data_IF_138737051053
#
_entry.id   IF_138737051053
#
_cell.length_a   1.000
_cell.length_b   1.000
_cell.length_c   1.000
_cell.angle_alpha   90.00
_cell.angle_beta   90.00
_cell.angle_gamma   90.00
#
_symmetry.space_group_name_H-M   'P 1'
#
loop_
_entity.id
_entity.type
_entity.pdbx_description
1 polymer ?
#
# COMPACT_ATOMS: atom_id res chain seq x y z
N UNK A 1 -6.59 -11.75 -22.54
CA UNK A 1 -6.57 -11.40 -21.52
C UNK A 1 -6.13 -10.51 -20.86
N UNK A 2 -7.00 -9.80 -20.27
CA UNK A 2 -6.38 -8.89 -19.27
C UNK A 2 -5.13 -9.11 -18.01
N UNK A 3 -4.39 -8.39 -18.06
CA UNK A 3 -2.96 -8.84 -17.70
C UNK A 3 -2.37 -7.92 -15.98
N UNK A 4 -2.11 -8.42 -14.89
CA UNK A 4 -1.75 -7.43 -13.81
C UNK A 4 -1.64 -6.20 -14.34
N UNK A 5 -0.07 -5.52 -14.87
CA UNK A 5 -0.13 -4.50 -15.50
C UNK A 5 -1.59 -3.55 -15.63
N UNK A 6 -2.32 -4.25 -16.76
CA UNK A 6 -3.41 -3.49 -17.04
C UNK A 6 -4.44 -3.53 -15.65
N UNK A 7 -4.37 -4.24 -15.15
CA UNK A 7 -5.36 -3.85 -14.15
C UNK A 7 -4.93 -3.18 -13.22
N UNK A 8 -3.39 -2.92 -12.85
CA UNK A 8 -3.26 -1.76 -11.87
C UNK A 8 -3.30 -0.33 -12.65
N UNK A 9 -3.35 -0.71 -13.89
CA UNK A 9 -3.12 0.62 -14.73
C UNK A 9 -4.82 0.88 -14.28
N UNK A 10 -5.17 0.51 -14.24
CA UNK A 10 -6.85 0.60 -14.30
C UNK A 10 -7.51 1.21 -13.11
N UNK A 11 -6.33 0.15 -11.91
CA UNK A 11 -6.78 1.52 -10.67
C UNK A 11 -6.47 2.54 -10.74
N UNK A 12 -5.35 2.83 -11.05
CA UNK A 12 -4.82 4.40 -10.70
C UNK A 12 -5.50 4.90 -11.60
N UNK A 13 -6.09 4.95 -12.70
CA UNK A 13 -7.27 6.02 -13.54
C UNK A 13 -8.30 6.10 -12.81
N UNK A 14 -8.73 4.75 -12.05
CA UNK A 14 -10.04 5.00 -11.19
C UNK A 14 -10.40 5.93 -9.97
N UNK A 15 -11.64 6.54 -10.11
CA UNK A 15 -11.55 7.41 -8.79
C UNK A 15 -10.98 6.64 -7.60
N UNK A 16 -10.32 6.88 -6.44
CA UNK A 16 -10.03 6.35 -5.41
C UNK A 16 -10.70 5.18 -4.40
N UNK A 17 -12.25 4.71 -4.53
CA UNK A 17 -13.28 3.83 -4.12
C UNK A 17 -12.87 2.86 -5.06
N UNK A 18 -13.16 3.24 -6.17
CA UNK A 18 -13.47 2.53 -7.24
C UNK A 18 -11.86 1.96 -7.78
N UNK A 19 -11.06 2.74 -7.32
CA UNK A 19 -9.42 1.67 -7.87
C UNK A 19 -9.17 0.65 -6.65
N UNK A 20 -9.13 1.27 -5.24
CA UNK A 20 -9.68 0.14 -4.27
C UNK A 20 -10.20 -0.97 -4.21
N UNK A 21 -11.55 -0.99 -4.76
CA UNK A 21 -12.26 -2.28 -5.44
C UNK A 21 -11.25 -3.12 -5.94
N UNK A 22 -10.81 -2.39 -7.33
CA UNK A 22 -9.97 -2.56 -8.48
C UNK A 22 -9.31 -3.94 -7.50
N UNK A 23 -7.83 -3.27 -6.56
CA UNK A 23 -7.27 -3.62 -6.34
C UNK A 23 -7.28 -4.96 -5.11
N UNK A 24 -8.96 -4.46 -4.70
CA UNK A 24 -9.12 -5.89 -3.94
C UNK A 24 -9.47 -6.89 -4.50
N UNK A 25 -10.07 -7.01 -5.51
CA UNK A 25 -10.26 -8.16 -6.79
C UNK A 25 -8.73 -8.43 -7.03
N UNK A 26 -7.97 -7.56 -7.33
CA UNK A 26 -6.59 -8.41 -7.76
C UNK A 26 -5.53 -9.40 -6.60
N UNK A 27 -6.56 -8.34 -5.40
CA UNK A 27 -5.37 -9.21 -4.00
C UNK A 27 -5.87 -10.19 -3.60
N UNK A 28 -7.32 -10.74 -4.07
CA UNK A 28 -7.82 -12.05 -3.84
C UNK A 28 -7.09 -13.34 -4.77
N UNK A 29 -6.59 -12.82 -5.81
CA UNK A 29 -6.02 -13.28 -6.67
C UNK A 29 -4.35 -13.70 -6.46
N UNK A 30 -4.22 -14.10 -5.21
CA UNK A 30 -2.61 -13.51 -4.56
C UNK A 30 -1.68 -14.95 -5.49
N UNK A 31 -2.18 -15.61 -6.17
CA UNK A 31 -1.58 -16.59 -7.13
C UNK A 31 -0.88 -15.74 -8.16
N UNK A 32 -1.84 -15.13 -8.95
CA UNK A 32 -1.51 -14.35 -9.96
C UNK A 32 -0.85 -13.19 -9.56
N UNK A 33 -0.50 -12.72 -8.88
CA UNK A 33 0.05 -11.65 -8.38
C UNK A 33 1.88 -12.32 -7.91
N UNK A 34 1.83 -12.96 -7.35
CA UNK A 34 3.20 -14.27 -7.14
C UNK A 34 3.54 -14.34 -8.18
N UNK A 35 2.66 -14.96 -9.61
CA UNK A 35 3.90 -15.54 -10.48
C UNK A 35 3.68 -14.02 -11.32
N UNK A 36 3.71 -13.14 -11.63
CA UNK A 36 3.79 -11.81 -11.93
C UNK A 36 4.94 -11.21 -11.38
N UNK A 37 5.36 -11.43 -9.93
CA UNK A 37 6.10 -10.88 -9.34
C UNK A 37 7.54 -11.89 -9.33
N UNK A 38 7.25 -12.71 -9.65
CA UNK A 38 7.86 -13.56 -9.92
C UNK A 38 9.07 -13.74 -11.94
N UNK A 39 7.97 -13.40 -12.54
CA UNK A 39 8.33 -13.42 -14.03
C UNK A 39 9.21 -11.60 -14.15
N UNK A 40 8.88 -10.76 -12.96
CA UNK A 40 9.47 -9.65 -12.98
C UNK A 40 10.61 -9.26 -12.46
N UNK A 41 10.69 -10.20 -11.27
CA UNK A 41 11.92 -10.29 -10.60
C UNK A 41 12.59 -11.01 -11.12
N UNK A 42 13.11 -12.27 -12.05
CA UNK A 42 13.88 -12.49 -13.27
C UNK A 42 13.86 -12.03 -14.42
N UNK A 43 12.81 -11.04 -14.98
CA UNK A 43 13.33 -9.88 -16.14
C UNK A 43 14.15 -8.80 -15.68
N UNK A 44 13.86 -8.49 -13.55
CA UNK A 44 15.14 -7.40 -12.74
C UNK A 44 16.57 -8.43 -12.90
N UNK A 45 16.46 -9.36 -13.31
CA UNK A 45 17.83 -10.05 -12.99
C UNK A 45 17.83 -10.66 -11.22
N UNK A 46 16.96 -10.56 -10.88
CA UNK A 46 16.98 -11.46 -9.38
C UNK A 46 16.90 -13.07 -9.75
N UNK A 47 17.31 -13.51 -8.70
CA UNK A 47 17.26 -15.09 -8.75
C UNK A 47 16.19 -15.79 -8.65
N UNK A 48 15.70 -16.66 -8.95
CA UNK A 48 14.70 -17.43 -9.14
C UNK A 48 13.87 -17.90 -7.35
N UNK A 49 15.19 -18.17 -6.51
CA UNK A 49 15.12 -18.05 -4.85
C UNK A 49 14.17 -17.42 -4.75
N UNK A 50 14.73 -15.57 -5.05
CA UNK A 50 14.07 -14.45 -4.52
C UNK A 50 12.60 -14.39 -4.83
N UNK A 51 12.39 -14.86 -5.90
CA UNK A 51 10.77 -15.12 -6.38
C UNK A 51 9.54 -15.99 -5.52
N UNK A 52 10.43 -17.17 -5.29
CA UNK A 52 9.74 -17.72 -4.26
C UNK A 52 9.83 -17.64 -2.98
N UNK A 53 11.06 -17.22 -2.60
CA UNK A 53 11.19 -17.25 -1.23
C UNK A 53 12.49 -15.86 -0.89
N UNK A 54 12.06 -14.87 0.06
CA UNK A 54 12.92 -13.87 -0.15
C UNK A 54 14.30 -14.46 0.55
N UNK A 55 15.61 -14.49 -0.48
CA UNK A 55 16.98 -15.42 -0.28
C UNK A 55 17.84 -14.98 0.76
N UNK A 56 18.65 -15.48 1.28
CA UNK A 56 19.63 -14.97 2.38
C UNK A 56 21.36 -15.28 0.89
N UNK A 57 22.14 -14.87 1.99
CA UNK A 57 22.97 -14.23 1.03
C UNK A 57 23.96 -14.92 0.45
N UNK A 58 24.14 -15.87 0.20
CA UNK A 58 24.76 -17.51 -0.29
C UNK A 58 24.73 -17.71 -1.70
N UNK A 59 23.01 -17.36 -2.13
CA UNK A 59 22.48 -18.30 -3.45
C UNK A 59 22.87 -17.64 -4.74
N UNK A 60 23.11 -17.27 -5.00
CA UNK A 60 23.18 -15.97 -6.10
C UNK A 60 24.01 -16.03 -6.93
N UNK A 61 23.07 -16.36 -8.36
CA UNK A 61 24.67 -16.90 -9.61
C UNK A 61 24.49 -15.53 -10.97
N UNK A 62 25.57 -15.01 -11.46
CA UNK A 62 26.31 -14.91 -11.97
C UNK A 62 25.99 -14.05 -13.47
N UNK A 63 24.79 -14.00 -14.62
CA UNK A 63 25.09 -13.49 -15.39
C UNK A 63 23.49 -13.00 -15.93
N UNK A 64 23.75 -11.41 -16.42
CA UNK A 64 23.00 -11.27 -17.49
C UNK A 64 22.48 -9.59 -17.33
N UNK A 65 22.45 -8.78 -19.10
CA UNK A 65 22.12 -7.44 -18.94
C UNK A 65 20.82 -6.57 -18.76
N UNK A 66 20.45 -5.64 -18.85
CA UNK A 66 19.65 -5.04 -18.22
C UNK A 66 18.71 -4.59 -19.71
N UNK A 67 17.15 -4.84 -19.39
CA UNK A 67 16.48 -3.71 -20.01
C UNK A 67 14.97 -3.05 -19.68
N UNK A 68 15.27 -1.26 -19.81
CA UNK A 68 13.96 -0.59 -19.64
C UNK A 68 12.56 -1.19 -18.31
N UNK A 69 12.70 0.62 -17.85
CA UNK A 69 11.52 0.41 -17.04
C UNK A 69 9.61 0.77 -17.67
N UNK A 70 9.60 0.27 -16.57
CA UNK A 70 7.72 -0.19 -16.61
C UNK A 70 7.31 -0.69 -15.43
N UNK A 71 7.92 -0.45 -13.92
CA UNK A 71 8.46 -1.59 -13.46
C UNK A 71 8.07 -1.03 -11.59
N UNK A 72 7.99 -2.25 -11.17
CA UNK A 72 7.50 -2.41 -9.72
C UNK A 72 9.00 -1.79 -8.56
N UNK A 73 8.82 -0.09 -7.80
CA UNK A 73 9.82 -0.13 -7.60
C UNK A 73 10.69 -0.77 -6.66
N UNK A 74 10.19 -0.94 -5.48
CA UNK A 74 10.39 -1.95 -4.43
C UNK A 74 11.81 -3.50 -5.43
N UNK A 75 11.19 -3.71 -6.35
CA UNK A 75 11.74 -5.00 -6.76
C UNK A 75 13.31 -4.56 -7.45
N UNK A 76 12.95 -3.43 -8.22
CA UNK A 76 14.37 -2.53 -8.74
C UNK A 76 15.22 -2.06 -7.80
N UNK A 77 15.15 -1.62 -6.48
CA UNK A 77 15.81 -1.15 -5.29
C UNK A 77 16.52 -2.42 -5.06
N UNK A 78 15.38 -3.44 -4.79
CA UNK A 78 16.21 -4.78 -4.72
C UNK A 78 17.19 -5.78 -5.59
N UNK A 79 16.86 -5.12 -7.01
CA UNK A 79 18.07 -5.95 -8.20
C UNK A 79 18.89 -5.12 -7.70
N UNK A 80 19.20 -3.38 -7.61
CA UNK A 80 20.14 -2.60 -7.24
C UNK A 80 21.07 -2.73 -5.91
N UNK A 81 20.36 -3.24 -5.21
CA UNK A 81 21.30 -3.82 -3.54
C UNK A 81 21.84 -4.58 -4.14
N UNK A 82 20.90 -6.28 -4.49
CA UNK A 82 21.93 -6.92 -5.18
C UNK A 82 23.17 -7.28 -5.87
N UNK A 83 23.16 -6.07 -6.48
CA UNK A 83 23.99 -5.78 -7.33
C UNK A 83 25.02 -4.87 -6.76
N UNK A 84 25.06 -4.42 -6.00
CA UNK A 84 26.21 -3.71 -5.08
C UNK A 84 26.65 -5.02 -4.09
N UNK A 85 25.87 -5.82 -3.84
CA UNK A 85 26.45 -6.50 -2.51
C UNK A 85 27.36 -7.65 -3.50
N UNK A 86 26.74 -7.91 -4.75
CA UNK A 86 27.83 -9.37 -5.67
C UNK A 86 28.97 -8.41 -5.81
N UNK A 87 29.15 -7.12 -6.21
CA UNK A 87 30.16 -6.57 -6.69
C UNK A 87 30.04 -6.77 -8.26
N UNK A 88 29.05 -6.29 -8.66
CA UNK A 88 28.21 -6.06 -10.38
C UNK A 88 28.65 -4.63 -10.27
N UNK A 89 28.32 -4.21 -9.32
CA UNK A 89 28.77 -2.55 -9.38
C UNK A 89 29.90 -1.86 -8.52
N UNK A 90 30.77 -1.10 -9.29
CA UNK A 90 32.04 -1.02 -9.35
C UNK A 90 31.55 0.31 -7.85
N UNK A 91 31.90 0.21 -6.52
CA UNK A 91 31.29 1.35 -5.58
C UNK A 91 32.24 0.97 -4.84
N UNK A 92 32.35 2.72 -3.96
CA UNK A 92 33.76 2.19 -3.41
C UNK A 92 33.48 1.60 -1.45
N UNK A 93 32.05 1.65 -1.19
CA UNK A 93 32.02 0.29 -0.31
C UNK A 93 30.53 0.06 -0.55
N UNK A 94 30.57 -1.34 -0.94
CA UNK A 94 30.00 -2.53 -1.94
C UNK A 94 28.54 -2.34 -0.55
N UNK A 95 29.09 -2.46 0.89
CA UNK A 95 27.97 -3.15 2.14
C UNK A 95 27.14 -2.02 2.07
N UNK A 96 27.87 -0.39 2.52
CA UNK A 96 27.18 0.89 2.23
C UNK A 96 26.07 1.33 1.56
N UNK A 97 26.55 1.49 0.41
CA UNK A 97 25.35 1.42 -0.88
C UNK A 97 24.27 0.53 -0.68
N UNK A 98 24.74 -0.76 -0.56
CA UNK A 98 23.69 -2.17 -0.83
C UNK A 98 22.62 -1.51 0.81
N UNK A 99 23.30 -1.37 2.28
CA UNK A 99 22.08 -0.61 2.84
C UNK A 99 21.24 0.69 2.63
N UNK A 100 22.03 1.22 1.91
CA UNK A 100 21.45 2.77 1.37
C UNK A 100 20.24 2.46 0.40
N UNK A 101 20.56 1.07 -0.35
CA UNK A 101 19.17 0.83 -1.08
C UNK A 101 18.00 -0.02 -0.80
N UNK A 102 18.58 -1.23 0.32
CA UNK A 102 17.92 -1.83 1.33
C UNK A 102 16.82 -0.92 1.81
N UNK A 103 17.05 0.29 2.52
CA UNK A 103 16.86 1.55 3.11
C UNK A 103 15.33 2.12 2.00
N UNK A 104 16.04 2.52 0.87
CA UNK A 104 15.08 2.70 -0.40
C UNK A 104 13.97 1.88 -0.54
N UNK A 105 14.26 0.92 -0.74
CA UNK A 105 13.32 -0.61 -1.39
C UNK A 105 12.48 -0.71 -0.28
N UNK A 106 12.85 -0.62 0.92
CA UNK A 106 11.28 -0.72 2.06
C UNK A 106 10.88 0.78 2.56
N UNK A 107 11.38 2.01 2.22
CA UNK A 107 10.87 3.32 2.00
C UNK A 107 9.96 3.34 1.13
N UNK A 108 10.00 2.71 -0.31
CA UNK A 108 9.45 2.89 -1.72
C UNK A 108 7.98 1.80 -1.71
N UNK A 109 8.35 0.96 -1.28
CA UNK A 109 7.62 -0.33 -0.94
C UNK A 109 6.92 -0.29 0.39
N UNK A 110 7.34 -1.67 0.72
CA UNK A 110 6.44 -2.12 2.16
C UNK A 110 6.21 -1.22 3.10
N UNK A 111 7.10 -0.12 3.25
CA UNK A 111 6.99 0.73 4.61
C UNK A 111 6.43 1.88 4.59
N UNK A 112 6.24 2.28 2.93
CA UNK A 112 5.19 3.59 2.92
C UNK A 112 3.47 2.93 2.76
N UNK A 113 3.37 1.53 2.32
CA UNK A 113 2.19 0.74 2.15
C UNK A 113 1.71 0.47 3.71
N UNK A 114 2.44 0.60 4.85
CA UNK A 114 2.59 0.18 6.27
C UNK A 114 1.69 1.84 6.61
N UNK A 115 2.19 2.71 6.73
CA UNK A 115 2.63 3.74 6.81
C UNK A 115 1.19 4.27 6.25
N UNK A 116 0.72 4.29 5.09
CA UNK A 116 -0.66 4.59 4.53
C UNK A 116 -1.60 3.98 4.86
N UNK A 117 -1.42 2.75 5.26
CA UNK A 117 -2.68 1.62 6.29
C UNK A 117 -2.47 2.29 7.27
N UNK A 118 -1.87 2.28 8.53
CA UNK A 118 -2.48 2.67 9.87
C UNK A 118 -2.86 3.91 9.90
N UNK A 119 -2.54 4.91 8.76
CA UNK A 119 -3.22 6.41 9.27
C UNK A 119 -4.45 5.78 8.35
N UNK A 120 -5.02 5.16 7.65
CA UNK A 120 -6.10 4.84 6.78
C UNK A 120 -6.87 3.80 7.77
N UNK A 121 -6.53 3.30 8.90
CA UNK A 121 -7.16 2.63 10.07
C UNK A 121 -7.38 3.49 10.99
N UNK A 122 -6.50 4.20 11.21
CA UNK A 122 -6.84 5.34 12.26
C UNK A 122 -8.25 6.12 11.80
N UNK A 123 -7.64 6.63 10.56
CA UNK A 123 -9.15 7.82 10.44
C UNK A 123 -10.48 7.08 10.60
N UNK A 124 -10.03 5.52 9.45
CA UNK A 124 -11.69 4.27 9.72
C UNK A 124 -11.98 4.62 11.24
N UNK A 125 -11.04 4.33 12.09
CA UNK A 125 -11.71 4.32 13.52
C UNK A 125 -11.94 5.21 14.88
N UNK A 126 -11.31 6.47 13.93
CA UNK A 126 -11.72 7.79 14.86
C UNK A 126 -13.08 8.11 14.54
N UNK A 127 -14.02 8.52 15.70
CA UNK A 127 -15.04 8.53 16.15
C UNK A 127 -15.65 9.47 15.13
N UNK A 128 -15.19 10.37 15.29
CA UNK A 128 -15.53 11.76 14.88
C UNK A 128 -15.55 12.26 13.51
N UNK A 129 -17.03 12.38 12.93
CA UNK A 129 -17.11 12.35 11.55
C UNK A 129 -17.38 13.63 11.35
N UNK A 130 -16.03 14.57 10.87
CA UNK A 130 -16.30 15.75 9.51
C UNK A 130 -15.93 15.61 8.32
N UNK A 131 -16.77 16.61 7.46
CA UNK A 131 -16.25 17.00 6.38
C UNK A 131 -14.82 16.58 5.76
N UNK A 132 -13.96 17.23 6.79
CA UNK A 132 -12.91 17.40 6.07
C UNK A 132 -12.26 15.72 6.26
N UNK A 133 -12.73 15.49 7.25
CA UNK A 133 -11.71 13.86 7.86
C UNK A 133 -12.32 12.82 6.82
N UNK A 134 -13.40 12.94 5.72
CA UNK A 134 -14.10 12.40 4.83
C UNK A 134 -12.74 12.20 3.52
N UNK A 135 -12.14 13.84 3.37
CA UNK A 135 -11.36 13.86 2.43
C UNK A 135 -10.52 13.65 2.50
N UNK A 136 -9.78 13.15 4.31
CA UNK A 136 -8.61 13.09 4.47
C UNK A 136 -8.45 11.28 4.59
N UNK A 137 -9.27 10.92 4.59
CA UNK A 137 -9.76 9.45 4.06
C UNK A 137 -9.90 8.95 2.91
N UNK A 138 -10.41 9.81 1.86
CA UNK A 138 -9.88 9.81 0.38
C UNK A 138 -8.70 9.93 -0.12
N UNK A 139 -7.58 11.04 0.64
CA UNK A 139 -6.35 11.15 0.40
C UNK A 139 -5.41 10.03 0.67
N UNK A 140 -6.03 9.20 1.95
CA UNK A 140 -5.00 8.58 2.89
C UNK A 140 -4.72 7.41 1.73
N UNK A 141 -6.40 6.62 1.21
CA UNK A 141 -6.88 6.29 0.24
C UNK A 141 -6.05 5.69 -0.84
N UNK A 142 -6.29 7.42 -1.44
CA UNK A 142 -4.92 7.15 -2.63
C UNK A 142 -3.68 6.56 -2.01
N UNK A 143 -3.07 7.03 -1.60
CA UNK A 143 -1.98 6.91 -1.18
C UNK A 143 -1.68 5.19 -0.80
N UNK A 144 -2.54 4.80 -0.51
CA UNK A 144 -2.37 2.82 -0.66
C UNK A 144 -2.69 2.56 -1.48
N UNK A 145 -3.40 3.17 -2.74
CA UNK A 145 -3.75 2.86 -4.04
C UNK A 145 -2.00 3.35 -4.74
N UNK A 146 -1.46 4.35 -4.41
CA UNK A 146 -0.59 4.82 -5.13
C UNK A 146 1.09 3.67 -4.73
N UNK A 147 0.61 3.16 -3.11
CA UNK A 147 2.37 2.52 -2.78
C UNK A 147 1.87 1.26 -3.76
N UNK A 148 0.73 0.20 -3.59
CA UNK A 148 0.36 -0.50 -4.38
C UNK A 148 1.08 -0.03 -6.07
N UNK A 149 0.59 0.58 -6.83
CA UNK A 149 0.50 0.50 -7.84
C UNK A 149 2.03 1.15 -8.51
N UNK A 150 2.67 1.66 -7.55
CA UNK A 150 4.03 1.63 -7.84
C UNK A 150 4.94 0.59 -7.18
N UNK A 151 4.34 -0.14 -6.10
CA UNK A 151 5.07 -1.23 -5.73
C UNK A 151 4.18 -2.50 -5.81
N UNK A 152 4.24 -2.90 -6.74
CA UNK A 152 3.08 -4.26 -6.70
C UNK A 152 3.02 -5.32 -6.06
N UNK A 153 4.37 -5.79 -5.62
CA UNK A 153 5.34 -7.14 -4.62
C UNK A 153 4.68 -6.76 -3.64
N UNK A 154 4.87 -5.41 -3.21
CA UNK A 154 4.95 -5.29 -1.65
C UNK A 154 3.74 -5.84 -0.98
N UNK A 155 2.61 -5.90 -1.98
CA UNK A 155 1.22 -6.67 -1.47
C UNK A 155 2.07 -8.35 -0.73
N UNK A 156 2.58 -9.09 -0.98
CA UNK A 156 3.02 -10.25 -0.51
C UNK A 156 3.52 -10.36 0.89
N UNK A 157 3.77 -8.53 1.46
CA UNK A 157 4.09 -8.53 2.76
C UNK A 157 2.63 -8.11 3.32
N UNK A 158 1.63 -7.74 3.03
CA UNK A 158 0.90 -6.62 3.42
C UNK A 158 -0.06 -7.91 4.58
N UNK A 159 0.10 -7.47 5.58
CA UNK A 159 -0.33 -7.44 6.90
C UNK A 159 -0.95 -6.92 7.66
N UNK A 160 -2.88 -6.50 7.45
CA UNK A 160 -3.24 -5.60 7.86
C UNK A 160 -3.24 -5.59 9.27
N UNK A 161 -3.63 -7.05 9.98
CA UNK A 161 -3.44 -7.02 11.51
C UNK A 161 -2.56 -6.84 12.24
N UNK A 162 -1.21 -7.03 11.50
CA UNK A 162 0.35 -6.75 12.13
C UNK A 162 0.05 -4.58 12.05
N UNK A 163 -0.67 -4.18 11.29
CA UNK A 163 -0.86 -2.66 11.47
C UNK A 163 -1.24 -2.09 12.20
N UNK A 164 -2.24 -3.00 12.49
CA UNK A 164 -3.36 -2.12 13.44
C UNK A 164 -3.01 -1.95 14.89
N UNK A 165 -2.24 -2.73 16.02
CA UNK A 165 -1.52 -2.10 16.97
C UNK A 165 -1.42 -0.76 16.67
N UNK A 166 -0.50 -0.28 15.73
CA UNK A 166 -0.16 0.79 15.79
C UNK A 166 -0.77 1.87 15.47
N UNK A 167 -2.21 1.83 14.70
CA UNK A 167 -3.31 2.61 14.43
C UNK A 167 -3.74 2.64 15.27
N UNK A 168 -4.12 1.77 16.76
CA UNK A 168 -4.79 1.13 17.72
C UNK A 168 -4.14 2.26 19.08
N UNK A 169 -2.79 2.56 18.99
CA UNK A 169 -1.76 3.02 19.78
C UNK A 169 -2.09 4.69 20.01
N UNK A 170 -2.19 4.75 18.70
CA UNK A 170 -2.29 6.32 18.17
C UNK A 170 -3.43 6.77 18.93
N UNK A 171 -4.98 6.24 18.40
CA UNK A 171 -5.96 6.63 19.10
C UNK A 171 -6.35 6.18 19.99
N UNK A 172 -5.89 5.73 21.42
CA UNK A 172 -5.58 5.62 22.66
C UNK A 172 -4.32 6.51 23.18
N UNK A 173 -3.53 7.00 22.14
CA UNK A 173 -2.41 8.28 22.93
C UNK A 173 -3.56 9.57 22.53
N UNK A 174 -4.63 9.38 21.80
CA UNK A 174 -5.46 10.86 21.73
C UNK A 174 -6.52 11.01 22.89
N UNK A 175 -7.37 9.86 22.80
CA UNK A 175 -8.38 9.39 23.67
C UNK A 175 -8.40 8.25 23.84
N UNK A 176 -7.93 8.11 25.42
CA UNK A 176 -7.56 6.66 25.94
C UNK A 176 -8.99 6.16 26.57
N UNK A 177 -10.16 6.80 26.69
CA UNK A 177 -11.63 6.21 26.74
C UNK A 177 -12.14 5.62 25.47
N UNK A 178 -11.55 5.94 24.51
CA UNK A 178 -12.64 5.28 23.16
C UNK A 178 -12.69 4.01 23.27
N UNK A 179 -13.43 4.05 23.06
CA UNK A 179 -13.97 2.30 22.94
C UNK A 179 -13.46 1.52 21.39
N UNK A 180 -11.99 1.13 21.60
CA UNK A 180 -11.52 0.99 20.37
C UNK A 180 -11.15 -0.90 20.45
N UNK A 181 -11.46 -1.78 19.62
CA UNK A 181 -11.14 -3.53 19.74
C UNK A 181 -9.76 -3.62 19.81
N UNK A 182 -9.45 -4.84 20.23
CA UNK A 182 -7.84 -5.57 20.31
C UNK A 182 -7.45 -5.54 18.98
N UNK A 183 -8.38 -6.04 18.34
CA UNK A 183 -8.37 -6.93 17.06
C UNK A 183 -8.89 -5.58 16.06
N UNK A 184 -8.26 -5.95 14.71
CA UNK A 184 -8.66 -5.65 13.51
C UNK A 184 -10.21 -5.24 13.15
N UNK A 185 -10.88 -4.61 13.09
CA UNK A 185 -12.32 -4.36 12.59
C UNK A 185 -12.21 -4.87 11.20
N UNK A 186 -11.23 -4.62 10.03
CA UNK A 186 -10.56 -4.78 9.08
C UNK A 186 -9.73 -5.78 8.61
N UNK A 187 -9.77 -7.21 9.20
CA UNK A 187 -8.33 -8.02 8.54
C UNK A 187 -8.19 -8.45 7.59
N UNK A 188 -8.85 -7.91 6.47
CA UNK A 188 -8.34 -8.40 5.19
C UNK A 188 -8.61 -7.26 4.50
N UNK A 189 -7.50 -7.04 3.11
CA UNK A 189 -8.15 -5.47 2.39
C UNK A 189 -9.14 -5.46 1.97
N UNK A 190 -9.57 -6.54 1.63
CA UNK A 190 -11.22 -6.39 0.90
C UNK A 190 -11.89 -5.94 1.70
N UNK A 191 -12.68 -6.00 2.95
CA UNK A 191 -13.13 -5.77 4.26
C UNK A 191 -12.73 -3.89 4.39
N UNK A 192 -11.40 -3.80 4.25
CA UNK A 192 -10.95 -2.24 4.78
C UNK A 192 -10.69 -1.35 3.31
N UNK A 193 -11.09 -2.05 2.25
CA UNK A 193 -11.25 -1.23 0.85
C UNK A 193 -13.15 -1.06 1.19
N UNK A 194 -14.13 -1.81 1.23
CA UNK A 194 -15.17 -1.93 0.97
C UNK A 194 -15.82 -0.55 2.14
N UNK A 195 -15.03 -0.84 3.29
CA UNK A 195 -15.59 -0.07 4.57
C UNK A 195 -14.96 1.76 4.05
N UNK A 196 -13.01 1.77 3.12
CA UNK A 196 -13.47 2.72 2.64
C UNK A 196 -13.86 3.95 1.50
N UNK A 197 -14.18 2.34 0.98
CA UNK A 197 -15.30 3.66 -0.37
C UNK A 197 -16.42 3.99 0.41
N UNK A 198 -17.19 3.09 1.11
CA UNK A 198 -18.59 3.01 1.74
C UNK A 198 -18.55 4.81 2.72
N UNK A 199 -16.87 4.88 3.21
CA UNK A 199 -16.60 6.31 4.04
C UNK A 199 -16.44 7.83 2.63
N UNK A 200 -15.13 7.36 1.36
CA UNK A 200 -15.67 8.23 0.57
C UNK A 200 -16.91 8.93 0.35
N UNK A 201 -18.07 7.37 -0.28
CA UNK A 201 -19.10 8.26 -0.55
C UNK A 201 -20.02 8.92 0.02
N UNK A 202 -20.00 8.67 1.31
CA UNK A 202 -20.42 9.71 2.47
C UNK A 202 -19.81 11.03 1.90
N UNK A 203 -18.98 10.71 1.81
CA UNK A 203 -18.13 12.46 2.27
C UNK A 203 -18.49 12.63 1.06
N UNK A 204 -18.58 12.40 -0.11
CA UNK A 204 -19.37 12.81 -1.66
C UNK A 204 -20.62 13.34 -1.01
N UNK A 205 -21.19 12.51 -0.84
CA UNK A 205 -22.54 12.84 -0.81
C UNK A 205 -23.02 14.29 0.28
N UNK A 206 -21.90 14.44 0.89
CA UNK A 206 -22.21 15.70 2.27
C UNK A 206 -21.77 17.02 1.18
N UNK A 207 -20.58 16.51 0.48
CA UNK A 207 -19.97 17.82 -0.55
C UNK A 207 -21.13 18.11 -1.54
N UNK A 208 -22.03 16.38 -2.07
CA UNK A 208 -23.41 17.36 -3.01
C UNK A 208 -24.03 17.83 -1.90
N UNK A 209 -24.34 17.89 -1.15
CA UNK A 209 -25.15 18.47 0.11
C UNK A 209 -24.97 19.68 0.33
N UNK A 210 -24.12 20.21 0.65
CA UNK A 210 -23.31 21.11 1.11
C UNK A 210 -23.11 22.13 -0.44
N UNK A 211 -22.74 22.05 -1.02
CA UNK A 211 -23.29 22.57 -2.76
C UNK A 211 -24.81 23.21 -3.24
N UNK A 212 -25.18 21.95 -2.68
CA UNK A 212 -27.04 22.26 -3.18
C UNK A 212 -27.84 22.97 -2.31
N UNK A 213 -27.19 23.43 -0.95
CA UNK A 213 -27.60 23.98 0.49
C UNK A 213 -28.53 23.05 1.26
N UNK A 214 -28.49 22.15 0.37
CA UNK A 214 -29.17 21.02 1.36
C UNK A 214 -29.03 20.42 3.31
N UNK A 215 -29.94 20.69 3.83
CA UNK A 215 -29.45 20.41 5.10
C UNK A 215 -29.06 18.97 5.75
N UNK A 216 -28.12 19.26 6.76
CA UNK A 216 -26.74 18.04 6.98
C UNK A 216 -27.15 16.68 7.88
N UNK A 217 -27.07 15.77 7.68
CA UNK A 217 -27.69 15.04 8.70
C UNK A 217 -27.07 15.21 9.86
N UNK A 218 -27.79 15.07 11.06
CA UNK A 218 -27.89 15.77 12.42
C UNK A 218 -26.25 14.36 13.18
N UNK A 219 -26.15 13.39 12.87
CA UNK A 219 -24.36 13.29 13.31
C UNK A 219 -23.43 13.93 12.71
N UNK A 220 -23.32 15.20 11.64
CA UNK A 220 -22.26 16.03 11.79
C UNK A 220 -22.83 17.10 12.31
N UNK A 221 -23.91 17.86 12.42
CA UNK A 221 -24.41 18.74 13.58
C UNK A 221 -23.53 19.20 14.22
N UNK A 222 -22.80 18.24 14.72
CA UNK A 222 -22.27 18.30 16.31
C UNK A 222 -20.71 18.88 15.96
N UNK A 223 -20.49 18.59 14.73
CA UNK A 223 -19.32 18.78 14.38
C UNK A 223 -18.74 19.97 13.62
N UNK A 224 -19.73 20.97 13.03
CA UNK A 224 -19.64 22.02 12.61
C UNK A 224 -20.07 23.71 13.43
N UNK A 225 -19.94 23.39 15.11
CA UNK A 225 -19.99 24.67 15.82
C UNK A 225 -18.52 24.70 16.16
#
# INVERSE_FOLDING_TARGET
>A
MTTLPDLIHQANEACTADGLRVLANILDHADVISRWTIEEAQRLGLPAAFAGHWPQKAELPVEYKVPRYGADASLIWKALEWKVRTGRIDACDPNLIAEALEGEAADDGPRWLDRALADLLFLLAWPARTYALHREIDFTAQRVVDAITSSPSCVLDLNIDAVWPAARHRLLMLDPLLDVPEECPWPTFVELAEATAARIEKGQEMERRIVRKEPVPPEYERFMR
#
